data_IF_669272816316
#
_entry.id   IF_669272816316
#
_cell.length_a   1.000
_cell.length_b   1.000
_cell.length_c   1.000
_cell.angle_alpha   90.00
_cell.angle_beta   90.00
_cell.angle_gamma   90.00
#
_symmetry.space_group_name_H-M   'P 1'
#
loop_
_entity.id
_entity.type
_entity.pdbx_description
1 polymer ?
#
# COMPACT_ATOMS: atom_id res chain seq x y z
N UNK A 1 5.85 -13.10 -15.36
CA UNK A 1 6.12 -11.91 -14.23
C UNK A 1 6.37 -10.75 -15.69
N UNK A 2 6.03 -9.69 -15.72
CA UNK A 2 6.69 -8.58 -16.22
C UNK A 2 7.84 -7.21 -15.64
N UNK A 3 8.84 -7.84 -15.74
CA UNK A 3 9.91 -6.99 -14.49
C UNK A 3 9.48 -5.23 -14.94
N UNK A 4 9.54 -4.94 -15.80
CA UNK A 4 8.99 -3.45 -15.90
C UNK A 4 7.76 -3.05 -15.04
N UNK A 5 6.47 -4.08 -14.91
CA UNK A 5 5.73 -3.88 -14.16
C UNK A 5 6.23 -3.79 -12.75
N UNK A 6 6.60 -4.89 -12.14
CA UNK A 6 7.31 -5.03 -11.30
C UNK A 6 7.87 -3.59 -10.39
N UNK A 7 8.78 -3.16 -11.12
CA UNK A 7 9.70 -1.93 -11.11
C UNK A 7 8.46 -0.48 -10.97
N UNK A 8 7.58 -0.56 -11.93
CA UNK A 8 6.86 0.66 -11.84
C UNK A 8 5.85 0.81 -10.62
N UNK A 9 4.89 -0.36 -10.44
CA UNK A 9 4.34 -0.57 -9.20
C UNK A 9 5.40 -0.09 -7.68
N UNK A 10 6.69 -1.04 -7.47
CA UNK A 10 7.50 -0.53 -6.50
C UNK A 10 7.75 0.57 -6.35
N UNK A 11 7.65 1.58 -7.58
CA UNK A 11 8.13 2.54 -7.36
C UNK A 11 6.82 3.20 -7.21
N UNK A 12 5.37 3.60 -7.06
CA UNK A 12 4.41 3.53 -6.92
C UNK A 12 4.20 3.36 -5.10
N UNK A 13 4.55 2.49 -4.47
CA UNK A 13 4.49 1.93 -3.11
C UNK A 13 5.85 2.89 -2.74
N UNK A 14 6.77 3.44 -2.93
CA UNK A 14 7.74 4.11 -2.46
C UNK A 14 7.08 5.45 -2.37
N UNK A 15 6.35 5.90 -3.90
CA UNK A 15 5.82 7.40 -3.43
C UNK A 15 4.65 7.16 -2.24
N UNK A 16 4.02 6.25 -2.39
CA UNK A 16 2.46 6.29 -1.49
C UNK A 16 3.22 5.94 -0.01
N UNK A 17 4.41 5.07 -0.31
CA UNK A 17 5.58 5.47 1.35
C UNK A 17 6.00 6.51 1.72
N UNK A 18 6.17 7.92 1.45
CA UNK A 18 6.48 8.90 1.07
C UNK A 18 5.13 9.71 1.11
N UNK A 19 4.40 9.81 0.70
CA UNK A 19 2.67 10.43 0.98
C UNK A 19 2.31 9.89 2.56
N UNK A 20 2.77 8.53 3.00
CA UNK A 20 1.74 7.91 4.27
C UNK A 20 2.51 8.47 5.27
N UNK A 21 4.05 8.62 5.20
CA UNK A 21 5.04 9.35 6.45
C UNK A 21 4.55 10.91 6.46
N UNK A 22 4.49 11.32 5.53
CA UNK A 22 3.99 13.09 5.32
C UNK A 22 2.41 13.16 6.17
N UNK A 23 1.74 12.36 5.70
CA UNK A 23 0.54 12.23 6.41
C UNK A 23 0.61 12.28 8.02
N UNK A 24 1.28 11.15 7.97
CA UNK A 24 1.14 10.71 9.62
C UNK A 24 1.99 11.79 10.44
N UNK A 25 3.05 12.17 9.49
CA UNK A 25 3.64 13.66 10.19
C UNK A 25 2.71 14.88 10.37
N UNK A 26 2.10 15.22 9.21
CA UNK A 26 1.28 16.20 9.65
C UNK A 26 -0.06 16.15 9.95
N UNK A 27 -0.50 14.96 10.60
CA UNK A 27 -1.59 14.90 11.19
C UNK A 27 -1.83 15.05 12.77
N UNK A 28 -0.24 15.01 13.19
CA UNK A 28 -0.13 14.93 14.79
C UNK A 28 -0.93 13.75 15.86
N UNK A 29 -1.50 12.88 14.89
CA UNK A 29 -2.33 11.83 15.76
C UNK A 29 -1.66 10.75 16.41
N UNK A 30 -0.27 10.33 16.08
CA UNK A 30 0.73 9.23 15.93
C UNK A 30 1.87 10.33 16.63
N UNK A 31 2.48 8.94 17.75
CA UNK A 31 4.13 9.58 18.01
C UNK A 31 4.71 8.71 16.71
N UNK A 32 5.74 9.43 15.75
CA UNK A 32 6.68 9.09 14.83
C UNK A 32 7.52 8.23 15.54
N UNK A 33 7.42 7.00 16.04
CA UNK A 33 8.59 6.51 16.45
C UNK A 33 9.38 5.95 14.98
N UNK A 34 10.74 5.62 15.25
CA UNK A 34 11.75 5.02 13.93
C UNK A 34 10.61 3.84 13.82
N UNK A 35 10.41 2.44 14.75
CA UNK A 35 9.32 1.48 14.22
C UNK A 35 7.94 2.19 13.51
N UNK A 36 7.43 2.57 14.17
CA UNK A 36 6.23 2.96 13.33
C UNK A 36 6.29 3.86 11.49
N UNK A 37 7.48 4.73 11.71
CA UNK A 37 7.96 4.64 10.18
C UNK A 37 8.11 3.61 9.04
N UNK A 38 9.10 3.22 9.89
CA UNK A 38 9.35 2.27 9.67
C UNK A 38 8.41 0.77 8.60
N UNK A 39 7.36 0.79 9.81
CA UNK A 39 6.41 -0.34 9.36
C UNK A 39 5.60 0.23 8.27
N UNK A 40 5.45 1.46 8.65
CA UNK A 40 4.84 2.38 7.89
C UNK A 40 5.17 2.07 5.67
N UNK A 41 6.49 2.81 5.67
CA UNK A 41 7.06 2.67 4.16
C UNK A 41 7.24 1.55 4.22
N UNK A 42 7.80 0.46 4.77
CA UNK A 42 7.72 -1.14 4.62
C UNK A 42 6.40 -1.66 4.33
N UNK A 43 5.45 -1.55 4.47
CA UNK A 43 4.14 -2.11 4.08
C UNK A 43 3.35 -1.41 2.86
N UNK A 44 4.01 0.06 2.57
CA UNK A 44 3.43 0.86 1.35
C UNK A 44 4.34 -0.04 0.55
N UNK A 45 5.69 -0.25 0.29
CA UNK A 45 6.62 -0.53 -0.64
C UNK A 45 6.33 -1.96 -0.92
N UNK A 46 5.89 -3.14 -0.17
CA UNK A 46 5.36 -4.00 0.17
C UNK A 46 3.89 -4.03 -0.58
N UNK A 47 3.15 -3.56 -0.39
CA UNK A 47 2.10 -3.39 -1.38
C UNK A 47 2.20 -3.33 -2.98
N UNK A 48 3.06 -2.16 -3.27
CA UNK A 48 3.16 -2.07 -4.53
C UNK A 48 4.33 -3.71 -5.16
N UNK A 49 5.29 -3.99 -4.76
CA UNK A 49 5.88 -4.98 -4.90
C UNK A 49 4.84 -6.27 -5.28
N UNK A 50 4.13 -6.49 -4.38
CA UNK A 50 3.14 -7.45 -4.25
C UNK A 50 1.80 -7.32 -5.49
N UNK A 51 1.50 -6.14 -5.43
CA UNK A 51 0.96 -5.57 -7.06
C UNK A 51 1.85 -6.01 -8.48
N UNK A 52 3.10 -5.66 -8.59
CA UNK A 52 3.80 -5.70 -9.69
C UNK A 52 4.00 -7.33 -10.06
N UNK A 53 4.39 -8.26 -8.84
CA UNK A 53 4.54 -10.07 -9.09
C UNK A 53 2.96 -10.79 -9.52
N UNK A 54 1.69 -9.86 -8.55
CA UNK A 54 0.89 -10.61 -9.18
C UNK A 54 0.17 -10.51 -10.40
N UNK A 55 0.09 -11.73 -10.72
CA UNK A 55 -0.82 -12.16 -11.75
C UNK A 55 -2.26 -12.57 -11.74
N UNK A 56 -3.07 -12.24 -11.37
CA UNK A 56 -4.39 -12.08 -10.99
C UNK A 56 -5.33 -11.39 -11.98
N UNK A 57 -5.97 -12.33 -13.22
CA UNK A 57 -6.76 -11.82 -13.82
C UNK A 57 -8.29 -11.20 -13.60
N UNK A 58 -8.05 -10.27 -12.70
CA UNK A 58 -9.53 -9.12 -11.90
C UNK A 58 -9.31 -7.64 -12.28
N UNK A 59 -10.29 -7.40 -11.88
CA UNK A 59 -10.85 -5.93 -12.75
C UNK A 59 -9.35 -5.13 -11.84
N UNK A 60 -8.77 -3.96 -12.15
CA UNK A 60 -7.61 -3.68 -11.39
C UNK A 60 -7.88 -2.95 -10.46
N UNK A 61 -8.98 -2.25 -10.00
CA UNK A 61 -9.46 -1.68 -9.18
C UNK A 61 -9.63 -2.71 -7.89
N UNK A 62 -10.18 -3.68 -7.97
CA UNK A 62 -10.28 -4.68 -7.28
C UNK A 62 -8.95 -5.57 -6.61
N UNK A 63 -7.93 -5.65 -7.84
CA UNK A 63 -6.77 -6.09 -7.44
C UNK A 63 -5.58 -5.49 -6.44
N UNK A 64 -5.86 -4.26 -6.83
CA UNK A 64 -5.14 -2.92 -5.93
C UNK A 64 -6.19 -2.65 -4.40
N UNK A 65 -7.19 -3.12 -4.75
CA UNK A 65 -8.01 -3.13 -3.47
C UNK A 65 -7.49 -3.88 -2.35
N UNK A 66 -7.37 -5.21 -2.87
CA UNK A 66 -7.44 -6.88 -2.35
C UNK A 66 -6.09 -7.05 -2.05
N UNK A 67 -4.94 -6.61 -3.02
CA UNK A 67 -3.51 -7.13 -2.65
C UNK A 67 -3.64 -5.87 -1.14
N UNK A 68 -4.18 -4.94 -1.28
CA UNK A 68 -3.72 -3.50 -0.38
C UNK A 68 -4.42 -4.06 0.91
N UNK A 69 -5.50 -4.30 0.68
CA UNK A 69 -5.95 -5.18 2.36
C UNK A 69 -5.36 -6.01 2.53
N UNK A 70 -4.63 -7.45 2.24
CA UNK A 70 -4.12 -8.56 2.36
C UNK A 70 -2.51 -7.86 3.47
N UNK A 71 -1.84 -7.12 2.50
CA UNK A 71 -0.57 -6.83 2.86
C UNK A 71 -1.03 -5.66 4.40
N UNK A 72 -2.02 -4.80 4.31
CA UNK A 72 -1.94 -4.38 5.50
C UNK A 72 -2.39 -4.88 6.66
N UNK A 73 -3.61 -5.77 6.20
CA UNK A 73 -4.35 -6.24 7.06
C UNK A 73 -3.27 -7.28 8.06
N UNK A 74 -2.18 -8.12 7.16
CA UNK A 74 -1.19 -8.73 8.16
C UNK A 74 -0.47 -7.50 9.24
N UNK A 75 0.15 -6.31 8.50
CA UNK A 75 0.88 -5.46 9.77
C UNK A 75 -0.73 -4.81 10.78
N UNK A 76 -1.57 -4.52 9.98
CA UNK A 76 -2.16 -4.08 10.94
C UNK A 76 -3.10 -4.87 12.34
N UNK A 77 -3.30 -5.78 11.90
CA UNK A 77 -3.83 -6.83 13.33
C UNK A 77 -3.18 -6.46 14.73
N UNK A 78 -1.64 -5.96 14.76
CA UNK A 78 -0.81 -5.66 15.46
C UNK A 78 -1.72 -4.52 16.40
N UNK A 79 -2.48 -3.66 15.78
CA UNK A 79 -2.88 -2.16 16.17
C UNK A 79 -4.20 -2.91 16.67
N UNK A 80 -4.69 -3.76 16.18
CA UNK A 80 -6.38 -3.87 16.39
C UNK A 80 -6.39 -4.30 18.00
N UNK A 81 -5.37 -4.73 19.01
CA UNK A 81 -5.67 -4.94 20.34
C UNK A 81 -5.23 -3.58 21.02
N UNK A 82 -4.67 -2.49 20.42
CA UNK A 82 -4.17 -1.14 20.83
C UNK A 82 -5.26 -0.02 20.56
N UNK A 83 -5.46 0.15 19.57
CA UNK A 83 -6.41 0.81 19.33
C UNK A 83 -7.14 0.44 17.40
N UNK A 84 -8.36 0.09 18.16
CA UNK A 84 -9.37 -0.27 16.91
C UNK A 84 -9.66 0.93 16.02
N UNK A 85 -9.48 2.37 16.05
CA UNK A 85 -9.45 3.46 15.40
C UNK A 85 -8.36 3.36 14.44
N UNK A 86 -7.13 3.57 15.15
CA UNK A 86 -6.02 3.19 14.31
C UNK A 86 -5.96 1.66 13.30
N UNK A 87 -6.84 0.62 13.83
CA UNK A 87 -6.58 -0.63 13.16
C UNK A 87 -7.38 -0.06 11.40
N UNK A 88 -8.30 0.62 11.91
CA UNK A 88 -9.68 0.92 10.86
C UNK A 88 -9.03 2.09 9.63
N UNK A 89 -8.39 2.75 10.47
CA UNK A 89 -7.68 3.83 9.47
C UNK A 89 -5.89 3.24 9.03
N UNK A 90 -5.84 2.56 9.66
CA UNK A 90 -4.34 1.87 8.44
C UNK A 90 -4.81 0.93 7.77
N UNK A 91 -6.18 0.10 7.59
CA UNK A 91 -6.15 -0.87 6.80
C UNK A 91 -7.23 -0.17 5.72
N UNK A 92 -8.11 0.92 5.71
CA UNK A 92 -8.82 1.62 5.00
C UNK A 92 -7.32 2.37 4.04
N UNK A 93 -6.46 2.52 4.57
CA UNK A 93 -5.12 3.27 4.29
C UNK A 93 -4.32 2.35 2.91
N UNK A 94 -4.47 1.26 3.60
CA UNK A 94 -3.95 0.39 2.90
C UNK A 94 -4.30 -0.14 1.60
N UNK A 95 -5.76 -0.58 1.53
CA UNK A 95 -6.99 -0.74 0.34
C UNK A 95 -6.87 0.71 -0.53
N UNK A 96 -7.02 1.87 0.02
CA UNK A 96 -6.41 3.25 -0.97
C UNK A 96 -5.35 2.97 -1.90
N UNK A 97 -4.12 3.29 -1.06
CA UNK A 97 -2.99 3.12 -1.71
C UNK A 97 -2.94 1.82 -2.07
N UNK A 98 -3.15 0.91 -2.07
CA UNK A 98 -3.26 -0.43 -2.79
C UNK A 98 -3.57 -0.29 -4.45
N UNK A 99 -5.20 0.44 -4.68
CA UNK A 99 -6.07 0.92 -5.42
C UNK A 99 -5.05 2.04 -6.60
N UNK A 100 -4.47 2.91 -5.68
CA UNK A 100 -4.25 3.48 -6.13
C UNK A 100 -2.55 3.53 -6.88
N UNK A 101 -1.86 2.65 -6.06
CA UNK A 101 -1.01 2.39 -6.85
C UNK A 101 -0.99 1.23 -8.38
N UNK A 102 -1.90 0.48 -8.38
CA UNK A 102 -2.43 -0.22 -9.35
C UNK A 102 -2.90 1.02 -10.49
N UNK A 103 -3.89 1.63 -10.25
CA UNK A 103 -4.67 2.02 -10.83
C UNK A 103 -3.14 3.53 -11.75
N UNK A 104 -2.41 3.96 -10.90
CA UNK A 104 -1.28 4.62 -11.22
C UNK A 104 -0.39 3.37 -12.45
N UNK A 105 0.04 2.58 -12.08
CA UNK A 105 0.36 1.23 -13.01
C UNK A 105 -0.46 0.97 -14.28
N UNK A 106 -1.85 1.06 -13.98
CA UNK A 106 -2.34 0.47 -15.34
C UNK A 106 -2.56 1.93 -16.26
N UNK A 107 -2.98 2.78 -15.56
CA UNK A 107 -3.26 4.18 -16.32
C UNK A 107 -2.58 5.08 -16.67
N UNK A 108 -1.16 5.22 -15.97
CA UNK A 108 -0.31 6.38 -16.29
C UNK A 108 0.51 5.33 -17.19
N UNK A 109 1.14 4.01 -16.75
CA UNK A 109 2.19 3.46 -17.72
C UNK A 109 1.41 2.59 -18.55
N UNK A 110 0.43 2.55 -18.43
CA UNK A 110 -0.38 1.14 -19.85
C UNK A 110 -0.08 -0.08 -19.22
N UNK A 111 0.62 -0.65 -18.11
CA UNK A 111 0.58 -1.89 -17.70
C UNK A 111 -0.15 -2.35 -17.36
N UNK A 112 -1.16 -3.41 -18.61
CA UNK A 112 -1.70 -4.54 -18.06
C UNK A 112 -1.59 -5.15 -16.80
N UNK A 113 -2.94 -5.16 -15.88
CA UNK A 113 -2.62 -6.28 -15.38
C UNK A 113 -3.06 -7.55 -16.09
N UNK A 114 -1.97 -8.77 -15.92
CA UNK A 114 -1.88 -9.62 -16.67
C UNK A 114 -3.10 -10.31 -17.62
#
# INVERSE_FOLDING_TARGET
MNVKRVIICTIGGIIAAAICVGGMAAGGRVELTAVIIASGIGNRVLIGFVIGISNWRINSLLHGALIGLLVTLSSSVGILFTNMQGFIMYTVAGIVYGMLIELFATKVFKAPVA
#
